data_IF_459990189456
#
_entry.id   IF_459990189456
#
_cell.length_a   1.000
_cell.length_b   1.000
_cell.length_c   1.000
_cell.angle_alpha   90.00
_cell.angle_beta   90.00
_cell.angle_gamma   90.00
#
_symmetry.space_group_name_H-M   'P 1'
#
loop_
_entity.id
_entity.type
_entity.pdbx_description
1 polymer ?
#
# COMPACT_ATOMS: atom_id res chain seq x y z
N UNK A 1 -4.17 21.78 10.37
CA UNK A 1 -3.12 20.80 9.76
C UNK A 1 -2.09 21.06 10.58
N UNK A 2 -1.23 19.77 11.04
CA UNK A 2 0.07 19.72 11.48
C UNK A 2 1.16 20.85 10.80
N UNK A 3 1.86 21.59 10.84
CA UNK A 3 3.08 22.28 10.34
C UNK A 3 3.82 21.27 9.88
N UNK A 4 4.11 20.62 9.05
CA UNK A 4 5.02 19.86 8.67
C UNK A 4 5.73 20.68 7.49
N UNK A 5 7.22 21.12 7.84
CA UNK A 5 8.06 21.17 6.72
C UNK A 5 8.42 20.89 5.56
N UNK A 6 8.80 21.56 4.64
CA UNK A 6 8.70 21.19 3.60
C UNK A 6 9.86 20.51 3.13
N UNK A 7 10.44 19.33 3.01
CA UNK A 7 11.56 18.38 2.02
C UNK A 7 12.03 18.81 0.99
N UNK A 8 11.40 19.25 0.08
CA UNK A 8 11.74 19.29 -1.29
C UNK A 8 12.60 19.86 -1.74
N UNK A 9 13.77 20.15 -0.83
CA UNK A 9 14.78 20.88 -0.86
C UNK A 9 16.07 18.98 -0.95
N UNK A 10 15.76 18.45 0.40
CA UNK A 10 16.74 17.40 0.83
C UNK A 10 16.69 16.23 -0.18
N UNK A 11 15.63 16.23 -1.42
CA UNK A 11 15.10 14.75 -2.04
C UNK A 11 15.54 15.48 -3.77
N UNK A 12 15.43 14.33 -4.31
CA UNK A 12 16.07 14.66 -5.77
C UNK A 12 14.64 14.72 -6.57
N UNK A 13 14.48 15.74 -7.19
CA UNK A 13 13.05 16.00 -7.94
C UNK A 13 12.49 14.87 -8.31
N UNK A 14 13.03 13.92 -9.22
CA UNK A 14 11.74 12.50 -9.25
C UNK A 14 11.32 12.07 -8.17
N UNK A 15 12.11 11.86 -7.25
CA UNK A 15 11.51 11.25 -5.65
C UNK A 15 10.32 12.15 -4.86
N UNK A 16 10.65 14.24 -5.17
CA UNK A 16 9.77 14.90 -5.34
C UNK A 16 8.21 14.86 -5.94
N UNK A 17 8.57 14.47 -7.37
CA UNK A 17 7.65 14.31 -8.02
C UNK A 17 6.82 12.97 -7.16
N UNK A 18 7.44 11.65 -6.84
CA UNK A 18 6.76 11.05 -6.77
C UNK A 18 5.99 10.38 -5.31
N UNK A 19 6.86 11.57 -4.62
CA UNK A 19 5.97 12.08 -3.05
C UNK A 19 4.51 12.71 -2.92
N UNK A 20 4.35 13.49 -4.03
CA UNK A 20 3.30 14.95 -5.29
C UNK A 20 2.64 13.69 -5.45
N UNK A 21 2.63 12.97 -6.20
CA UNK A 21 1.20 11.72 -6.70
C UNK A 21 1.27 11.30 -5.51
N UNK A 22 1.97 10.59 -5.13
CA UNK A 22 1.41 9.59 -3.44
C UNK A 22 0.43 10.24 -3.15
N UNK A 23 0.84 11.38 -2.50
CA UNK A 23 -0.06 12.02 -1.56
C UNK A 23 -1.07 12.45 -2.75
N UNK A 24 -1.37 12.95 -3.48
CA UNK A 24 -2.49 12.95 -4.36
C UNK A 24 -3.45 11.74 -4.23
N UNK A 25 -2.44 10.68 -4.68
CA UNK A 25 -3.23 9.39 -4.61
C UNK A 25 -3.98 8.95 -2.95
N UNK A 26 -3.54 9.75 -1.97
CA UNK A 26 -4.08 9.21 -0.74
C UNK A 26 -4.98 10.07 -0.32
N UNK A 27 -5.18 11.54 -0.92
CA UNK A 27 -6.10 12.05 -0.73
C UNK A 27 -7.14 12.05 -1.88
N UNK A 28 -7.32 11.30 -3.14
CA UNK A 28 -8.00 10.91 -3.84
C UNK A 28 -9.16 9.57 -3.35
N UNK A 29 -8.20 8.82 -2.53
CA UNK A 29 -8.67 7.47 -1.83
C UNK A 29 -9.92 8.42 -0.51
N UNK A 30 -9.10 9.23 0.06
CA UNK A 30 -10.10 9.93 1.01
C UNK A 30 -11.51 10.45 0.35
N UNK A 31 -11.20 11.27 -0.66
CA UNK A 31 -12.48 11.68 -1.22
C UNK A 31 -13.16 10.76 -2.14
N UNK A 32 -12.72 9.52 -2.26
CA UNK A 32 -13.64 8.42 -2.84
C UNK A 32 -14.77 7.56 -1.42
N UNK A 33 -14.06 7.92 -0.04
CA UNK A 33 -14.49 7.36 1.17
C UNK A 33 -13.96 5.89 1.04
N UNK A 34 -12.85 5.88 0.57
CA UNK A 34 -12.27 4.28 0.34
C UNK A 34 -11.27 4.25 1.40
N UNK A 35 -10.87 5.04 2.26
CA UNK A 35 -10.21 5.31 3.57
C UNK A 35 -10.88 4.48 4.92
N UNK A 36 -9.79 3.81 5.70
CA UNK A 36 -10.40 3.40 6.49
C UNK A 36 -9.44 3.59 8.37
N UNK A 37 -10.35 5.08 8.70
CA UNK A 37 -9.15 5.58 9.78
C UNK A 37 -7.67 5.38 9.12
N UNK A 38 -6.67 4.92 10.05
CA UNK A 38 -4.97 4.51 9.89
C UNK A 38 -4.35 3.34 9.43
N UNK A 39 -5.48 2.00 8.67
CA UNK A 39 -5.36 0.78 8.69
C UNK A 39 -5.41 0.58 7.48
N UNK A 40 -4.88 1.82 6.07
CA UNK A 40 -5.08 1.02 5.43
C UNK A 40 -3.77 1.64 4.44
N UNK A 41 -3.29 1.83 3.36
CA UNK A 41 -1.78 2.08 3.18
C UNK A 41 -1.70 2.09 1.59
N UNK A 42 -0.59 3.01 1.38
CA UNK A 42 -0.29 3.25 -0.06
C UNK A 42 0.85 2.88 -0.20
N UNK A 43 1.95 2.23 -0.80
CA UNK A 43 3.59 2.43 -0.59
C UNK A 43 3.74 2.62 -2.47
N UNK A 44 4.70 3.14 -2.67
CA UNK A 44 5.59 3.41 -4.27
C UNK A 44 7.34 3.19 -3.97
N UNK A 45 7.50 2.68 -4.70
CA UNK A 45 8.67 2.32 -4.99
C UNK A 45 9.39 3.43 -5.92
N UNK A 46 10.59 4.32 -5.37
CA UNK A 46 11.74 4.99 -5.46
C UNK A 46 12.41 4.71 -6.50
N UNK A 47 12.32 5.31 -7.81
CA UNK A 47 13.52 4.45 -8.75
C UNK A 47 14.84 4.82 -8.57
N UNK A 48 15.63 3.89 -8.53
CA UNK A 48 16.91 3.49 -7.94
C UNK A 48 17.36 2.10 -8.35
N UNK A 49 18.35 1.80 -7.55
CA UNK A 49 18.88 0.76 -7.56
C UNK A 49 18.54 0.33 -5.82
N UNK A 50 18.19 1.24 -4.85
CA UNK A 50 18.69 1.02 -4.00
C UNK A 50 17.31 0.39 -2.91
N UNK A 51 15.89 -0.06 -4.15
CA UNK A 51 15.24 -0.78 -3.22
C UNK A 51 14.51 0.28 -2.27
N UNK A 52 14.53 1.77 -2.28
CA UNK A 52 13.60 2.85 -1.35
C UNK A 52 12.21 3.00 -1.72
N UNK A 53 11.06 3.11 -0.48
CA UNK A 53 10.24 3.38 -0.91
C UNK A 53 9.58 4.42 0.12
N UNK A 54 7.82 4.84 -0.31
CA UNK A 54 7.90 6.02 0.19
C UNK A 54 6.36 4.95 0.70
N UNK A 55 6.31 5.46 2.07
CA UNK A 55 4.76 5.00 2.32
C UNK A 55 3.93 6.01 3.75
N UNK A 56 2.90 6.16 3.97
CA UNK A 56 1.96 7.05 4.48
C UNK A 56 2.82 6.63 6.35
N UNK A 57 2.61 8.24 6.88
CA UNK A 57 2.76 8.55 8.00
C UNK A 57 1.91 7.59 8.96
N UNK A 58 1.95 6.63 10.12
CA UNK A 58 1.04 5.84 10.90
C UNK A 58 0.71 6.63 11.36
N UNK A 59 -0.87 6.84 11.79
CA UNK A 59 -1.58 8.10 12.91
C UNK A 59 -2.14 9.31 12.29
N UNK A 60 -1.53 9.59 11.22
CA UNK A 60 -2.50 10.32 9.94
C UNK A 60 -3.45 9.83 9.51
N UNK A 61 -4.68 10.41 8.85
CA UNK A 61 -5.72 10.28 8.36
C UNK A 61 -5.17 10.49 6.30
N UNK A 62 -5.62 10.00 5.65
CA UNK A 62 -5.31 10.11 4.17
C UNK A 62 -5.23 11.36 3.66
N UNK A 63 -6.49 12.20 4.23
CA UNK A 63 -6.68 13.88 3.89
C UNK A 63 -5.65 14.73 4.00
N UNK A 64 -5.06 14.10 5.47
CA UNK A 64 -3.88 15.14 6.10
C UNK A 64 -2.49 14.60 5.22
N UNK A 65 -2.24 13.70 5.37
CA UNK A 65 -0.98 12.86 4.10
C UNK A 65 -0.60 14.17 3.25
N UNK A 66 0.62 14.83 3.10
CA UNK A 66 1.20 15.37 1.95
C UNK A 66 2.42 15.08 1.67
N UNK A 67 3.08 15.54 0.79
CA UNK A 67 4.41 15.25 -0.06
C UNK A 67 5.68 15.12 0.91
N UNK A 68 5.32 15.73 1.95
CA UNK A 68 6.33 15.97 3.17
C UNK A 68 6.33 15.06 3.98
N UNK A 69 4.84 14.52 4.84
CA UNK A 69 5.03 13.91 5.53
C UNK A 69 5.25 12.72 5.07
N UNK A 70 5.14 11.97 4.22
CA UNK A 70 5.73 10.37 3.21
C UNK A 70 6.99 9.82 3.92
N UNK A 71 6.93 8.58 4.76
CA UNK A 71 7.69 8.66 5.49
C UNK A 71 8.68 7.38 4.42
N UNK A 72 10.14 7.63 4.08
CA UNK A 72 10.76 6.81 3.25
C UNK A 72 11.31 5.54 4.13
N UNK A 73 11.28 4.23 3.57
CA UNK A 73 11.92 2.85 3.92
C UNK A 73 12.41 2.13 3.23
N UNK A 74 13.73 1.74 3.63
CA UNK A 74 13.74 0.35 2.67
C UNK A 74 13.56 -0.69 3.15
N UNK A 75 13.80 -2.01 2.54
CA UNK A 75 13.20 -3.19 2.46
C UNK A 75 12.69 -3.58 3.75
N UNK A 76 13.68 -3.20 5.05
CA UNK A 76 12.90 -4.17 6.45
C UNK A 76 12.70 -2.88 7.37
N UNK A 77 11.83 -2.07 6.22
CA UNK A 77 11.46 -1.06 7.28
C UNK A 77 11.96 -0.13 8.06
N UNK A 78 13.36 -0.17 8.27
CA UNK A 78 13.99 1.30 8.42
C UNK A 78 14.09 2.68 8.07
N UNK A 79 13.44 3.48 8.99
CA UNK A 79 13.30 4.90 8.16
C UNK A 79 15.13 5.47 7.21
N UNK A 80 14.75 6.12 6.07
CA UNK A 80 16.29 6.58 5.46
C UNK A 80 16.30 8.13 5.65
N UNK A 81 15.32 8.98 6.38
CA UNK A 81 15.16 9.96 6.68
C UNK A 81 13.95 10.52 7.52
N UNK A 82 15.08 12.03 8.77
CA UNK A 82 14.43 12.17 9.14
C UNK A 82 12.44 12.14 9.67
N UNK A 83 11.91 11.49 10.52
CA UNK A 83 10.67 11.75 10.37
C UNK A 83 9.99 11.83 11.89
N UNK A 84 9.03 12.42 12.40
CA UNK A 84 8.59 12.28 13.40
C UNK A 84 7.53 11.33 13.64
N UNK A 85 6.97 11.12 12.65
CA UNK A 85 5.96 9.47 12.28
C UNK A 85 6.66 8.42 12.31
N UNK A 86 6.22 7.60 13.25
CA UNK A 86 5.88 6.02 12.94
C UNK A 86 5.43 5.26 11.62
N UNK A 87 5.96 3.87 11.23
CA UNK A 87 5.27 3.33 10.14
C UNK A 87 4.65 2.05 10.71
N UNK A 88 3.54 1.81 10.47
CA UNK A 88 2.72 0.51 10.12
C UNK A 88 3.77 -0.56 9.92
N UNK A 89 3.78 -1.36 10.77
CA UNK A 89 4.99 -2.74 10.54
C UNK A 89 3.86 -3.37 9.73
N UNK A 90 3.03 -3.85 10.24
CA UNK A 90 1.53 -4.68 9.56
C UNK A 90 1.45 -4.42 8.05
N UNK A 91 1.38 -3.00 7.58
CA UNK A 91 1.38 -2.49 6.52
C UNK A 91 2.78 -2.95 5.39
N UNK A 92 3.68 -2.53 6.32
CA UNK A 92 5.27 -2.67 5.26
C UNK A 92 5.27 -4.37 5.77
N UNK A 93 4.55 -4.83 6.15
CA UNK A 93 5.15 -6.72 6.00
C UNK A 93 4.59 -7.15 4.33
N UNK A 94 2.89 -7.01 4.31
CA UNK A 94 2.79 -7.25 2.60
C UNK A 94 3.41 -6.45 1.58
N UNK A 95 3.73 -5.23 1.86
CA UNK A 95 3.89 -4.68 0.58
C UNK A 95 5.36 -4.82 0.56
N UNK A 96 6.39 -4.91 1.49
CA UNK A 96 7.53 -5.04 1.27
C UNK A 96 7.79 -6.78 0.73
N UNK A 97 6.67 -7.73 1.15
CA UNK A 97 6.59 -9.15 0.62
C UNK A 97 6.40 -8.92 -1.39
N UNK A 98 5.32 -7.71 -1.94
CA UNK A 98 5.35 -7.87 -3.10
C UNK A 98 6.76 -7.16 -3.80
N UNK A 99 6.98 -5.81 -2.84
CA UNK A 99 8.17 -5.10 -3.68
C UNK A 99 9.60 -5.92 -3.80
N UNK A 100 9.47 -6.69 -2.73
CA UNK A 100 10.80 -7.56 -2.98
C UNK A 100 10.93 -8.53 -4.43
N UNK A 101 9.51 -9.51 -5.32
CA UNK A 101 9.81 -10.05 -5.94
C UNK A 101 9.24 -9.18 -7.44
N UNK A 102 8.85 -8.19 -7.13
CA UNK A 102 7.68 -7.38 -8.04
C UNK A 102 8.29 -5.97 -8.85
N UNK A 103 9.83 -6.51 -9.26
CA UNK A 103 9.97 -5.25 -10.31
C UNK A 103 9.27 -4.10 -10.53
N UNK A 104 8.51 -4.82 -11.23
CA UNK A 104 7.28 -4.17 -12.05
C UNK A 104 5.94 -3.12 -11.11
N UNK A 105 6.15 -3.64 -9.98
CA UNK A 105 5.41 -3.26 -9.06
C UNK A 105 5.77 -1.82 -8.73
N UNK A 106 5.77 -0.68 -9.56
CA UNK A 106 6.13 1.22 -8.93
C UNK A 106 4.81 1.08 -7.63
N UNK A 107 3.96 0.58 -7.34
CA UNK A 107 3.29 0.91 -5.97
C UNK A 107 2.22 -0.32 -5.57
N UNK A 108 1.96 -0.02 -4.52
CA UNK A 108 1.30 -1.36 -3.92
C UNK A 108 -0.08 -0.63 -3.13
N UNK A 109 -1.29 -0.64 -3.39
CA UNK A 109 -2.42 -0.37 -2.86
C UNK A 109 -3.17 -1.33 -1.78
N UNK A 110 -3.41 -0.89 -0.53
CA UNK A 110 -4.31 -1.48 0.27
C UNK A 110 -5.38 -0.90 1.00
N UNK A 111 -6.40 -1.74 0.30
CA UNK A 111 -7.60 -0.59 0.85
C UNK A 111 -8.80 -1.85 1.80
N UNK A 112 -9.37 -0.94 2.33
CA UNK A 112 -10.13 -1.74 3.50
C UNK A 112 -11.72 -1.25 2.88
N UNK A 113 -12.32 -1.18 1.47
CA UNK A 113 -13.19 -0.73 0.96
C UNK A 113 -14.54 -1.42 1.20
N UNK A 114 -15.79 -1.05 1.65
CA UNK A 114 -17.03 -1.45 2.30
C UNK A 114 -17.54 -3.04 1.16
N UNK A 115 -17.28 -2.60 0.33
CA UNK A 115 -17.39 -3.49 -1.19
C UNK A 115 -16.36 -4.56 -1.39
N UNK A 116 -14.91 -3.95 -1.10
CA UNK A 116 -13.93 -5.21 -1.07
C UNK A 116 -14.04 -5.81 0.13
N UNK A 117 -13.99 -5.37 1.63
CA UNK A 117 -14.33 -6.06 2.60
C UNK A 117 -15.01 -7.60 2.33
N UNK A 118 -16.70 -7.05 2.03
CA UNK A 118 -17.91 -7.58 1.75
C UNK A 118 -17.84 -8.57 1.30
N UNK A 119 -16.46 -8.45 0.02
CA UNK A 119 -16.38 -9.87 -1.25
C UNK A 119 -15.50 -10.68 -1.11
N UNK A 120 -14.32 -9.90 -0.10
CA UNK A 120 -12.70 -11.12 0.39
C UNK A 120 -13.91 -11.81 1.66
N UNK A 121 -14.86 -11.57 2.69
CA UNK A 121 -15.36 -12.33 3.51
C UNK A 121 -16.50 -13.51 2.84
N UNK A 122 -16.78 -13.71 1.64
CA UNK A 122 -17.81 -14.36 0.63
C UNK A 122 -16.83 -15.75 0.27
N UNK A 123 -17.29 -16.75 0.40
CA UNK A 123 -16.94 -17.91 -0.07
C UNK A 123 -16.33 -18.20 -1.54
N UNK A 124 -17.66 -17.40 -2.37
CA UNK A 124 -17.52 -17.51 -3.25
C UNK A 124 -16.52 -16.11 -4.06
N UNK A 125 -15.84 -15.32 -3.46
CA UNK A 125 -15.27 -14.52 -3.57
C UNK A 125 -15.57 -13.38 -5.36
N UNK A 126 -15.28 -12.67 -5.96
CA UNK A 126 -15.11 -12.13 -6.81
C UNK A 126 -16.00 -13.00 -8.02
N UNK A 127 -17.56 -12.45 -8.26
CA UNK A 127 -18.14 -13.18 -9.52
C UNK A 127 -18.08 -13.02 -10.62
N UNK A 128 -18.07 -12.87 -11.93
CA UNK A 128 -17.89 -12.72 -13.29
C UNK A 128 -19.87 -12.38 -13.47
N UNK A 129 -20.10 -11.33 -12.94
CA UNK A 129 -21.64 -10.60 -12.92
C UNK A 129 -21.79 -9.12 -13.45
N UNK A 130 -20.40 -8.80 -13.54
CA UNK A 130 -20.31 -7.59 -14.65
C UNK A 130 -19.09 -7.45 -15.43
N UNK A 131 -18.70 -6.33 -16.56
CA UNK A 131 -17.54 -5.86 -16.90
C UNK A 131 -16.53 -5.72 -16.05
N UNK A 132 -16.93 -4.97 -15.07
CA UNK A 132 -15.94 -4.56 -13.86
C UNK A 132 -15.30 -5.87 -13.47
N UNK A 133 -16.21 -6.64 -12.68
CA UNK A 133 -15.44 -7.67 -12.21
C UNK A 133 -14.76 -8.65 -12.77
N UNK A 134 -15.05 -8.85 -14.67
CA UNK A 134 -14.11 -9.18 -15.70
C UNK A 134 -13.02 -9.05 -15.35
N UNK A 135 -12.88 -7.86 -15.57
CA UNK A 135 -11.44 -7.02 -15.56
C UNK A 135 -10.85 -7.38 -14.13
N UNK A 136 -11.14 -8.00 -12.89
CA UNK A 136 -10.57 -7.80 -11.48
C UNK A 136 -10.12 -9.15 -12.01
N UNK A 137 -11.17 -10.14 -12.36
CA UNK A 137 -10.67 -11.21 -12.48
C UNK A 137 -9.57 -11.90 -13.81
N UNK A 138 -9.54 -11.26 -14.36
CA UNK A 138 -8.61 -11.34 -15.35
C UNK A 138 -6.78 -11.51 -14.78
N UNK A 139 -6.79 -10.87 -13.38
CA UNK A 139 -5.72 -10.82 -13.17
C UNK A 139 -6.17 -10.97 -10.99
N UNK A 140 -6.84 -11.64 -11.05
CA UNK A 140 -7.21 -11.83 -9.37
C UNK A 140 -6.21 -13.00 -8.53
N UNK A 141 -5.67 -12.52 -7.88
CA UNK A 141 -4.89 -13.68 -6.60
C UNK A 141 -5.80 -13.67 -5.47
N UNK A 142 -6.00 -14.88 -5.05
CA UNK A 142 -6.73 -14.80 -3.29
C UNK A 142 -5.26 -15.71 -2.51
N UNK A 143 -5.72 -14.79 -0.90
CA UNK A 143 -4.45 -15.08 0.12
C UNK A 143 -5.68 -15.85 0.95
N UNK A 144 -5.42 -16.84 1.87
CA UNK A 144 -6.61 -16.90 2.93
C UNK A 144 -6.12 -16.31 4.17
N UNK A 145 -6.68 -15.96 4.98
CA UNK A 145 -6.63 -15.05 6.39
C UNK A 145 -5.72 -15.65 7.16
N UNK A 146 -4.39 -15.40 7.47
CA UNK A 146 -3.63 -15.99 8.94
C UNK A 146 -3.51 -15.14 9.59
N UNK A 147 -4.01 -13.77 10.18
CA UNK A 147 -4.55 -12.57 11.27
C UNK A 147 -3.75 -11.60 10.92
N UNK A 148 -3.54 -10.87 11.98
CA UNK A 148 -2.54 -9.37 11.23
C UNK A 148 -1.13 -9.76 10.93
N UNK A 149 -1.11 -9.40 9.74
CA UNK A 149 0.11 -9.64 8.90
C UNK A 149 1.29 -8.94 9.73
N UNK A 150 1.71 -9.12 11.01
CA UNK A 150 3.15 -8.75 11.72
C UNK A 150 3.94 -10.53 11.33
N UNK A 151 3.61 -11.67 10.83
CA UNK A 151 4.66 -12.91 11.08
C UNK A 151 5.20 -12.46 9.62
N UNK A 152 6.59 -12.47 9.70
CA UNK A 152 7.44 -12.48 8.36
C UNK A 152 7.43 -13.81 7.60
N UNK A 153 7.01 -15.33 8.39
CA UNK A 153 7.18 -16.63 7.94
C UNK A 153 5.44 -16.32 6.90
N UNK A 154 4.64 -15.35 6.96
CA UNK A 154 3.62 -15.30 5.68
C UNK A 154 4.00 -15.00 4.63
N UNK A 155 4.56 -13.64 4.63
CA UNK A 155 5.57 -13.36 3.08
C UNK A 155 5.85 -14.18 1.93
N UNK A 156 6.95 -15.52 2.46
CA UNK A 156 6.47 -16.27 0.86
C UNK A 156 5.40 -16.63 0.48
N UNK A 157 3.88 -17.41 1.43
CA UNK A 157 2.97 -17.39 1.18
C UNK A 157 2.36 -16.44 0.20
N UNK A 158 2.23 -15.46 0.89
CA UNK A 158 1.62 -13.82 0.09
C UNK A 158 2.10 -13.83 -1.21
N UNK A 159 3.60 -13.89 -1.86
CA UNK A 159 4.34 -13.81 -2.91
C UNK A 159 4.00 -15.14 -4.14
N UNK A 160 3.85 -16.15 -3.21
CA UNK A 160 3.48 -17.45 -3.99
C UNK A 160 2.17 -17.44 -4.51
N UNK A 161 1.03 -16.86 -3.61
CA UNK A 161 -0.39 -16.83 -3.98
C UNK A 161 -0.48 -15.44 -4.87
N UNK A 162 0.03 -14.58 -5.10
CA UNK A 162 0.06 -13.40 -5.97
C UNK A 162 0.30 -13.33 -7.11
N UNK A 163 1.78 -14.83 -7.03
CA UNK A 163 2.38 -14.83 -8.72
C UNK A 163 2.50 -13.19 -9.51
N UNK A 164 1.76 -13.35 -10.47
CA UNK A 164 1.82 -12.80 -11.61
C UNK A 164 0.69 -11.72 -11.71
N UNK A 165 -0.35 -11.76 -10.86
CA UNK A 165 -1.08 -11.25 -10.71
C UNK A 165 -1.26 -9.54 -10.24
N UNK A 166 -1.92 -9.04 -10.65
CA UNK A 166 -2.62 -7.48 -10.27
C UNK A 166 -3.13 -6.70 -9.29
N UNK A 167 -4.64 -7.80 -9.00
CA UNK A 167 -5.17 -7.80 -8.28
C UNK A 167 -5.14 -8.71 -6.96
N UNK A 168 -5.43 -7.98 -5.61
CA UNK A 168 -4.89 -9.54 -4.64
C UNK A 168 -5.96 -9.85 -3.67
N UNK A 169 -6.86 -10.24 -3.85
CA UNK A 169 -8.07 -10.13 -2.42
C UNK A 169 -7.38 -10.90 -1.35
N UNK A 170 -7.31 -10.07 -0.20
CA UNK A 170 -7.21 -11.05 1.29
C UNK A 170 -7.98 -11.57 1.69
N UNK A 171 -8.28 -12.76 2.12
CA UNK A 171 -10.00 -13.24 2.21
C UNK A 171 -10.20 -12.76 3.61
N UNK A 172 -11.56 -12.26 4.47
CA UNK A 172 -11.98 -11.92 5.57
C UNK A 172 -11.06 -10.70 5.69
N UNK A 173 -10.51 -9.57 4.88
CA UNK A 173 -10.01 -8.60 5.17
C UNK A 173 -9.84 -7.26 4.16
N UNK A 174 -9.41 -7.72 3.07
CA UNK A 174 -9.90 -6.83 1.95
C UNK A 174 -9.25 -7.08 0.46
#
# INVERSE_FOLDING_TARGET
MSNIPSIQTQVSPEEWQLRVDLAAAYRLVALYGWSDLVFTHISARIPGPEHHFLINPYGLMFDEITASSLVKVDQDCNKLMESPFPVNPAGFTIHSAVHAVREDAGCVMHTHTRAGVGVSAQKAGVLPISQQSLFVLSSLAYHDYEGVALNEAEKPRLVADLGDKVFYMLRNHG
#
